data_IF_600787238525
#
_entry.id   IF_600787238525
#
_cell.length_a   1.000
_cell.length_b   1.000
_cell.length_c   1.000
_cell.angle_alpha   90.00
_cell.angle_beta   90.00
_cell.angle_gamma   90.00
#
_symmetry.space_group_name_H-M   'P 1'
#
loop_
_entity.id
_entity.type
_entity.pdbx_description
1 polymer ?
#
# COMPACT_ATOMS: atom_id res chain seq x y z
N UNK A 1 44.45 9.62 -35.49
CA UNK A 1 44.47 9.31 -34.37
C UNK A 1 42.87 10.12 -34.06
N UNK A 2 42.26 11.36 -34.23
CA UNK A 2 41.43 11.52 -33.60
C UNK A 2 39.89 10.88 -33.35
N UNK A 3 40.21 10.49 -34.91
CA UNK A 3 38.49 9.48 -34.42
C UNK A 3 38.03 8.18 -33.91
N UNK A 4 39.43 7.52 -33.70
CA UNK A 4 39.55 6.63 -32.77
C UNK A 4 39.11 7.10 -31.32
N UNK A 5 39.55 7.90 -30.88
CA UNK A 5 39.04 8.56 -29.57
C UNK A 5 37.89 8.88 -29.34
N UNK A 6 37.36 9.71 -30.56
CA UNK A 6 35.74 10.02 -30.47
C UNK A 6 34.93 8.78 -30.71
N UNK A 7 34.90 7.42 -30.92
CA UNK A 7 34.42 6.69 -30.86
C UNK A 7 34.57 5.90 -30.05
N UNK A 8 35.64 6.07 -29.28
CA UNK A 8 35.97 5.15 -27.79
C UNK A 8 35.19 6.28 -26.57
N UNK A 9 34.93 7.24 -26.66
CA UNK A 9 34.55 7.90 -25.86
C UNK A 9 33.05 8.06 -25.74
N UNK A 10 32.61 8.22 -27.08
CA UNK A 10 31.03 8.08 -27.02
C UNK A 10 30.07 6.49 -26.96
N UNK A 11 31.21 5.62 -26.62
CA UNK A 11 30.80 4.53 -25.99
C UNK A 11 30.87 4.17 -24.81
N UNK A 12 31.91 4.84 -23.78
CA UNK A 12 31.87 5.17 -22.44
C UNK A 12 30.29 5.59 -22.12
N UNK A 13 29.79 7.16 -22.61
CA UNK A 13 28.90 8.28 -22.27
C UNK A 13 27.38 7.10 -22.56
N UNK A 14 27.70 6.76 -23.80
CA UNK A 14 26.82 5.33 -23.96
C UNK A 14 26.61 4.35 -23.00
N UNK A 15 27.58 4.15 -22.35
CA UNK A 15 27.40 2.57 -21.63
C UNK A 15 27.05 3.58 -19.98
N UNK A 16 27.70 4.54 -19.56
CA UNK A 16 27.36 5.34 -18.47
C UNK A 16 25.72 5.87 -18.56
N UNK A 17 25.31 6.58 -19.46
CA UNK A 17 23.49 6.77 -19.84
C UNK A 17 22.69 5.60 -19.77
N UNK A 18 23.04 4.08 -20.41
CA UNK A 18 22.07 3.27 -20.38
C UNK A 18 22.38 2.67 -19.00
N UNK A 19 23.23 2.42 -18.31
CA UNK A 19 23.67 1.83 -16.64
C UNK A 19 22.58 3.14 -15.94
N UNK A 20 22.59 4.25 -15.98
CA UNK A 20 21.53 5.59 -15.37
C UNK A 20 20.20 5.34 -15.64
N UNK A 21 19.86 5.32 -16.79
CA UNK A 21 18.59 5.04 -17.22
C UNK A 21 18.12 3.56 -16.75
N UNK A 22 18.63 2.54 -16.60
CA UNK A 22 18.36 1.09 -16.30
C UNK A 22 17.92 1.05 -14.68
N UNK A 23 18.82 1.95 -13.83
CA UNK A 23 18.90 2.21 -12.44
C UNK A 23 17.50 3.20 -12.45
N UNK A 24 16.90 4.50 -13.06
CA UNK A 24 15.87 4.94 -13.23
C UNK A 24 14.32 4.09 -13.19
N UNK A 25 14.97 2.99 -14.28
CA UNK A 25 13.42 2.55 -14.54
C UNK A 25 13.41 1.32 -13.61
N UNK A 26 14.08 0.33 -13.34
CA UNK A 26 14.32 -0.27 -11.76
C UNK A 26 13.49 0.41 -11.12
N UNK A 27 13.89 1.96 -10.03
CA UNK A 27 13.11 2.37 -9.38
C UNK A 27 12.05 3.06 -9.26
N UNK A 28 11.58 3.12 -10.88
CA UNK A 28 10.76 3.72 -11.21
C UNK A 28 9.39 2.16 -11.01
N UNK A 29 9.62 1.01 -11.61
CA UNK A 29 9.04 0.31 -11.52
C UNK A 29 8.81 -0.37 -10.05
N UNK A 30 9.66 -0.13 -9.21
CA UNK A 30 9.63 -0.75 -7.95
C UNK A 30 8.58 0.67 -6.88
N UNK A 31 9.04 1.71 -7.47
CA UNK A 31 7.87 2.54 -6.26
C UNK A 31 6.52 2.32 -7.39
N UNK A 32 6.37 2.23 -8.48
CA UNK A 32 5.22 2.13 -9.17
C UNK A 32 4.36 0.93 -8.64
N UNK A 33 5.04 -0.16 -8.41
CA UNK A 33 4.80 -1.61 -7.67
C UNK A 33 4.05 -1.23 -6.35
N UNK A 34 5.31 -0.40 -5.65
CA UNK A 34 4.77 -0.42 -4.39
C UNK A 34 3.68 0.66 -3.89
N UNK A 35 3.24 1.81 -5.10
CA UNK A 35 1.69 2.04 -4.99
C UNK A 35 0.57 1.15 -5.51
N UNK A 36 0.94 0.10 -6.47
CA UNK A 36 -0.33 -0.69 -6.69
C UNK A 36 -0.29 -1.70 -5.12
N UNK A 37 0.07 -1.80 -4.49
CA UNK A 37 0.24 -3.05 -3.46
C UNK A 37 -0.04 -2.12 -1.78
N UNK A 38 -0.15 -0.44 -1.92
CA UNK A 38 -0.67 0.33 -1.19
C UNK A 38 -2.05 0.53 -1.17
N UNK A 39 -2.39 0.79 -2.38
CA UNK A 39 -4.36 0.93 -2.79
C UNK A 39 -4.80 0.20 -2.44
N UNK A 40 -4.91 -0.82 -2.05
CA UNK A 40 -5.65 -2.13 -1.53
C UNK A 40 -6.03 -1.91 -0.21
N UNK A 41 -5.00 -1.24 0.54
CA UNK A 41 -4.58 -1.29 1.60
C UNK A 41 -5.25 0.17 2.50
N UNK A 42 -5.05 0.85 1.67
CA UNK A 42 -5.66 2.74 1.69
C UNK A 42 -7.07 2.03 1.82
N UNK A 43 -7.46 1.58 0.18
CA UNK A 43 -9.03 1.51 0.16
C UNK A 43 -9.89 0.49 1.20
N UNK A 44 -8.84 -0.61 1.71
CA UNK A 44 -9.86 -0.90 3.07
C UNK A 44 -10.01 -0.23 4.38
N UNK A 45 -8.56 1.00 4.76
CA UNK A 45 -8.99 1.62 5.80
C UNK A 45 -10.05 2.87 5.37
N UNK A 46 -10.18 3.32 4.06
CA UNK A 46 -11.52 4.49 3.55
C UNK A 46 -12.69 3.60 3.96
N UNK A 47 -12.64 2.31 3.18
CA UNK A 47 -14.08 1.32 3.95
C UNK A 47 -14.47 0.74 5.06
N UNK A 48 -13.53 0.82 6.17
CA UNK A 48 -14.04 0.80 7.40
C UNK A 48 -14.84 2.24 7.94
N UNK A 49 -14.77 3.24 7.29
CA UNK A 49 -15.86 4.38 7.60
C UNK A 49 -16.59 4.63 6.76
N UNK A 50 -16.89 3.74 5.63
CA UNK A 50 -17.57 3.72 4.93
C UNK A 50 -19.21 2.57 5.87
N UNK A 51 -20.49 3.53 5.51
CA UNK A 51 -21.53 2.58 5.99
C UNK A 51 -21.87 1.54 5.14
N UNK A 52 -22.70 0.76 5.94
CA UNK A 52 -23.25 -0.62 4.82
C UNK A 52 -23.70 -0.95 3.69
N UNK A 53 -24.27 0.51 3.42
CA UNK A 53 -25.07 0.56 2.08
C UNK A 53 -24.24 1.16 1.44
N UNK A 54 -23.39 1.73 1.70
CA UNK A 54 -22.46 2.92 0.70
C UNK A 54 -21.36 1.94 0.17
N UNK A 55 -20.55 0.95 1.00
CA UNK A 55 -19.79 0.02 0.56
C UNK A 55 -19.80 -0.86 -0.65
N UNK A 56 -21.00 -0.68 -0.66
CA UNK A 56 -21.77 -1.94 -1.99
C UNK A 56 -21.47 -1.26 -3.36
N UNK A 57 -22.30 0.76 -3.12
CA UNK A 57 -22.65 1.36 -4.08
C UNK A 57 -21.25 2.38 -4.39
N UNK A 58 -20.68 2.98 -3.68
CA UNK A 58 -19.33 4.02 -3.81
C UNK A 58 -18.22 3.21 -3.89
N UNK A 59 -17.55 3.37 -5.11
CA UNK A 59 -16.26 2.95 -5.57
C UNK A 59 -15.07 3.96 -4.78
N UNK A 60 -15.60 5.10 -4.57
CA UNK A 60 -14.20 6.13 -4.19
C UNK A 60 -13.83 5.96 -2.33
N UNK A 61 -12.65 6.31 -2.81
CA UNK A 61 -11.72 5.75 -1.86
C UNK A 61 -12.22 6.57 -0.04
N UNK A 62 -12.75 8.23 -0.20
CA UNK A 62 -13.23 8.91 0.60
C UNK A 62 -14.97 8.43 0.62
N UNK A 63 -15.13 8.22 1.86
CA UNK A 63 -16.67 8.00 1.91
C UNK A 63 -17.48 9.71 2.21
N UNK A 64 -18.52 9.53 1.81
CA UNK A 64 -19.79 11.06 1.71
C UNK A 64 -20.23 11.06 3.58
N UNK A 65 -20.18 9.93 4.11
CA UNK A 65 -20.60 10.00 5.26
C UNK A 65 -19.50 9.24 6.19
N UNK A 66 -18.64 10.15 7.14
CA UNK A 66 -18.28 8.58 7.76
C UNK A 66 -18.52 8.19 8.94
N UNK A 67 -18.61 7.09 8.69
CA UNK A 67 -19.34 6.69 9.87
C UNK A 67 -18.80 5.69 11.07
N UNK A 68 -18.33 5.67 12.38
CA UNK A 68 -17.97 4.98 12.97
C UNK A 68 -18.66 3.75 13.60
N UNK A 69 -20.31 3.51 13.65
CA UNK A 69 -21.07 2.19 13.86
C UNK A 69 -20.31 0.89 13.36
N UNK A 70 -19.29 0.78 12.60
CA UNK A 70 -19.11 -0.33 11.95
C UNK A 70 -17.80 -0.80 13.20
N UNK A 71 -17.12 0.68 14.08
CA UNK A 71 -16.22 0.33 15.27
C UNK A 71 -16.82 -0.12 16.50
N UNK A 72 -18.20 0.17 16.45
CA UNK A 72 -18.76 -0.04 17.73
C UNK A 72 -20.03 -1.30 17.64
N UNK A 73 -19.98 -1.63 16.43
CA UNK A 73 -20.55 -3.01 16.29
C UNK A 73 -19.44 -3.93 16.20
N UNK A 74 -18.29 -3.62 15.47
CA UNK A 74 -17.34 -4.47 15.50
C UNK A 74 -16.68 -5.06 16.90
N UNK A 75 -16.78 -3.97 18.10
CA UNK A 75 -16.30 -3.94 19.48
C UNK A 75 -17.60 -5.03 19.79
N UNK A 76 -18.98 -5.10 19.66
CA UNK A 76 -19.92 -5.43 20.22
C UNK A 76 -19.90 -6.78 19.46
N UNK A 77 -19.14 -7.61 19.41
CA UNK A 77 -19.25 -9.44 18.55
C UNK A 77 -20.55 -9.46 18.93
N UNK A 78 -21.59 -10.29 17.53
CA UNK A 78 -22.15 -11.41 17.91
C UNK A 78 -22.96 -12.39 18.83
N UNK A 79 -21.16 -12.69 19.85
CA UNK A 79 -20.96 -13.64 20.84
C UNK A 79 -21.19 -12.29 22.32
N UNK A 80 -21.85 -13.40 23.25
CA UNK A 80 -21.99 -12.98 24.33
C UNK A 80 -20.24 -12.26 24.95
N UNK A 81 -19.36 -12.45 24.06
CA UNK A 81 -18.17 -11.47 24.43
C UNK A 81 -17.63 -10.73 23.58
N UNK A 82 -17.07 -9.28 24.15
CA UNK A 82 -16.84 -8.25 23.24
C UNK A 82 -15.34 -8.52 22.77
N UNK A 83 -15.16 -8.01 21.89
CA UNK A 83 -13.07 -8.25 21.04
C UNK A 83 -12.35 -8.08 22.22
N UNK A 84 -12.28 -7.15 23.02
CA UNK A 84 -11.38 -6.98 24.28
C UNK A 84 -11.28 -8.62 24.97
N UNK A 85 -12.18 -9.26 25.37
CA UNK A 85 -12.05 -10.67 25.87
C UNK A 85 -11.20 -11.17 25.02
N UNK A 86 -11.21 -11.61 23.93
CA UNK A 86 -10.46 -12.04 22.92
C UNK A 86 -8.89 -11.92 22.72
N UNK A 87 -9.32 -10.58 22.57
CA UNK A 87 -7.49 -10.25 22.30
C UNK A 87 -7.09 -10.37 24.08
N UNK A 88 -7.47 -10.18 25.29
CA UNK A 88 -7.29 -9.88 26.66
C UNK A 88 -6.71 -12.52 26.57
N UNK A 89 -7.46 -12.99 26.56
CA UNK A 89 -7.01 -14.35 26.43
C UNK A 89 -6.10 -14.54 25.67
N UNK A 90 -5.86 -13.50 24.29
CA UNK A 90 -4.40 -14.27 23.68
C UNK A 90 -3.38 -13.58 23.84
N UNK A 91 -3.33 -12.48 24.34
CA UNK A 91 -2.48 -11.90 24.97
C UNK A 91 -1.69 -12.81 26.26
N UNK A 92 -2.63 -13.17 27.17
CA UNK A 92 -2.40 -13.83 28.17
C UNK A 92 -1.74 -15.26 27.68
N UNK A 93 -1.81 -15.93 26.63
CA UNK A 93 -1.08 -17.13 25.77
C UNK A 93 -0.04 -16.84 25.39
N UNK A 94 0.20 -15.45 24.91
CA UNK A 94 1.44 -15.41 24.37
C UNK A 94 2.74 -14.60 25.41
N UNK A 95 1.82 -14.15 26.58
CA UNK A 95 3.21 -13.70 27.09
C UNK A 95 3.26 -15.18 28.35
N UNK A 96 4.62 -15.19 28.42
CA UNK A 96 4.62 -16.30 29.59
C UNK A 96 4.84 -16.36 30.67
#
# INVERSE_FOLDING_TARGET
MNTVNNKAMSRELRRYRSAQISKAIRYIVLTVGAFIMIYPILWLIGGTFKDNSEIFTSINFIPSHIDFKAYADGWHTRTQYNFGKYYLNTFAYVIP
#
